data_IF_975614822348
#
_entry.id   IF_975614822348
#
_cell.length_a   1.000
_cell.length_b   1.000
_cell.length_c   1.000
_cell.angle_alpha   90.00
_cell.angle_beta   90.00
_cell.angle_gamma   90.00
#
_symmetry.space_group_name_H-M   'P 1'
#
loop_
_entity.id
_entity.type
_entity.pdbx_description
1 polymer ?
#
# COMPACT_ATOMS: atom_id res chain seq x y z
N UNK A 1 24.94 19.00 -44.04
CA UNK A 1 23.45 17.68 -42.99
C UNK A 1 22.90 16.42 -44.06
N UNK A 2 22.61 17.17 -45.40
CA UNK A 2 22.08 15.83 -46.24
C UNK A 2 23.39 14.64 -46.20
N UNK A 3 23.86 14.33 -46.09
CA UNK A 3 24.85 13.57 -46.32
C UNK A 3 25.33 12.41 -44.65
N UNK A 4 24.90 13.21 -43.66
CA UNK A 4 24.25 12.46 -42.58
C UNK A 4 22.91 11.37 -42.60
N UNK A 5 22.51 11.81 -42.72
CA UNK A 5 20.97 11.46 -43.20
C UNK A 5 20.85 10.18 -43.72
N UNK A 6 21.61 10.45 -44.78
CA UNK A 6 21.98 9.37 -45.92
C UNK A 6 23.09 8.21 -45.20
N UNK A 7 23.96 8.14 -44.77
CA UNK A 7 24.94 7.42 -43.87
C UNK A 7 24.57 6.81 -42.66
N UNK A 8 23.44 7.44 -42.02
CA UNK A 8 22.36 6.78 -41.11
C UNK A 8 21.73 5.86 -41.85
N UNK A 9 20.78 6.11 -43.07
CA UNK A 9 20.08 4.80 -43.32
C UNK A 9 20.39 3.61 -44.24
N UNK A 10 21.61 4.19 -44.38
CA UNK A 10 22.46 3.20 -45.15
C UNK A 10 23.27 2.02 -44.29
N UNK A 11 23.37 2.65 -43.18
CA UNK A 11 23.59 1.89 -42.03
C UNK A 11 23.13 1.03 -41.32
N UNK A 12 21.75 1.69 -41.57
CA UNK A 12 20.60 0.55 -40.89
C UNK A 12 20.41 -0.26 -41.59
N UNK A 13 20.29 -0.08 -43.17
CA UNK A 13 19.87 -1.10 -44.35
C UNK A 13 21.00 -2.10 -43.76
N UNK A 14 22.34 -1.78 -44.06
CA UNK A 14 23.41 -2.77 -44.11
C UNK A 14 23.46 -3.32 -42.53
N UNK A 15 22.67 -3.35 -41.38
CA UNK A 15 23.59 -4.05 -40.06
C UNK A 15 21.58 -4.89 -39.42
N UNK A 16 20.29 -4.55 -40.65
CA UNK A 16 19.23 -4.27 -40.66
C UNK A 16 18.80 -5.87 -39.59
N UNK A 17 19.29 -7.08 -39.48
CA UNK A 17 19.63 -8.09 -38.56
C UNK A 17 20.02 -7.79 -37.02
N UNK A 18 20.84 -7.42 -36.96
CA UNK A 18 21.45 -7.08 -36.17
C UNK A 18 20.74 -5.78 -35.15
N UNK A 19 20.44 -4.69 -36.02
CA UNK A 19 19.38 -3.58 -35.44
C UNK A 19 18.49 -4.88 -34.96
N UNK A 20 17.49 -4.93 -35.39
CA UNK A 20 16.55 -5.92 -35.27
C UNK A 20 16.33 -6.86 -33.86
N UNK A 21 17.53 -7.43 -33.80
CA UNK A 21 18.13 -8.28 -32.60
C UNK A 21 18.50 -7.71 -31.72
N UNK A 22 18.81 -6.36 -31.74
CA UNK A 22 19.32 -5.08 -30.38
C UNK A 22 17.60 -4.66 -29.92
N UNK A 23 16.77 -4.11 -31.26
CA UNK A 23 15.59 -4.24 -30.69
C UNK A 23 14.62 -4.82 -29.81
N UNK A 24 14.20 -5.88 -30.41
CA UNK A 24 13.61 -6.95 -29.85
C UNK A 24 14.22 -7.19 -28.41
N UNK A 25 16.01 -7.38 -28.25
CA UNK A 25 16.32 -7.77 -26.78
C UNK A 25 16.08 -6.48 -26.01
N UNK A 26 16.21 -5.21 -26.41
CA UNK A 26 15.63 -3.94 -25.95
C UNK A 26 14.11 -4.22 -25.26
N UNK A 27 13.20 -4.17 -26.05
CA UNK A 27 11.61 -4.38 -25.88
C UNK A 27 11.76 -5.72 -25.12
N UNK A 28 12.37 -6.69 -24.78
CA UNK A 28 12.12 -8.13 -24.00
C UNK A 28 12.34 -7.37 -22.66
N UNK A 29 13.87 -6.70 -23.00
CA UNK A 29 13.96 -6.33 -21.53
C UNK A 29 13.12 -4.99 -20.73
N UNK A 30 12.54 -4.13 -21.50
CA UNK A 30 11.65 -3.34 -20.99
C UNK A 30 10.55 -4.09 -20.55
N UNK A 31 10.06 -4.92 -21.43
CA UNK A 31 8.28 -5.72 -20.95
C UNK A 31 9.44 -6.53 -19.89
N UNK A 32 9.94 -7.05 -19.42
CA UNK A 32 10.35 -7.38 -18.43
C UNK A 32 10.61 -5.90 -17.23
N UNK A 33 10.80 -5.30 -17.03
CA UNK A 33 11.21 -4.24 -16.23
C UNK A 33 9.43 -3.45 -16.28
N UNK A 34 8.97 -3.48 -17.08
CA UNK A 34 7.28 -3.14 -17.14
C UNK A 34 6.54 -4.49 -16.10
N UNK A 35 6.85 -5.35 -15.93
CA UNK A 35 6.13 -6.22 -15.46
C UNK A 35 6.35 -6.21 -13.40
N UNK A 36 7.61 -5.50 -13.67
CA UNK A 36 8.15 -5.36 -12.27
C UNK A 36 7.02 -3.93 -11.73
N UNK A 37 6.67 -3.29 -12.20
CA UNK A 37 5.80 -2.50 -11.74
C UNK A 37 5.07 -2.26 -10.69
N UNK A 38 4.90 -1.80 -9.43
CA UNK A 38 4.55 -1.76 -8.45
C UNK A 38 3.23 -0.73 -8.67
N UNK A 39 2.51 -0.90 -7.98
CA UNK A 39 1.13 0.18 -7.25
C UNK A 39 1.80 0.81 -6.28
N UNK A 40 2.23 1.72 -6.41
CA UNK A 40 2.68 2.79 -4.66
C UNK A 40 1.60 3.23 -4.12
N UNK A 41 0.93 2.96 -3.29
CA UNK A 41 -0.60 2.98 -2.37
C UNK A 41 -0.54 3.91 -1.26
N UNK A 42 0.76 5.28 -1.31
CA UNK A 42 1.75 6.18 -0.69
C UNK A 42 0.41 7.30 -1.20
N UNK A 43 -0.14 8.16 -0.49
CA UNK A 43 -0.84 9.08 -0.59
C UNK A 43 0.19 10.11 -1.14
N UNK A 44 -0.19 10.66 -2.04
CA UNK A 44 0.43 11.82 -2.86
C UNK A 44 1.88 12.56 -2.68
N UNK A 45 2.90 12.19 -2.42
CA UNK A 45 3.78 13.31 -2.06
C UNK A 45 3.38 15.04 -2.14
N UNK A 46 3.00 15.56 -1.90
CA UNK A 46 2.27 16.91 -2.20
C UNK A 46 3.68 17.84 -2.02
N UNK A 47 4.49 17.37 -1.07
CA UNK A 47 5.58 18.20 -0.44
C UNK A 47 6.83 17.54 -1.15
N UNK A 48 7.88 18.64 -1.47
CA UNK A 48 8.72 18.58 -1.68
C UNK A 48 9.89 17.57 -0.31
N UNK A 49 10.77 16.48 -0.91
CA UNK A 49 11.99 15.78 0.41
C UNK A 49 12.56 17.06 1.11
N UNK A 50 12.51 17.81 0.65
CA UNK A 50 13.59 18.99 1.35
C UNK A 50 12.69 19.94 2.48
N UNK A 51 11.52 19.66 2.29
CA UNK A 51 10.50 20.62 3.09
C UNK A 51 10.62 20.25 4.55
N UNK A 52 11.19 20.81 5.67
CA UNK A 52 11.36 20.64 6.91
C UNK A 52 9.54 19.95 7.56
N UNK A 53 9.07 20.18 7.13
CA UNK A 53 7.78 19.88 7.49
C UNK A 53 7.19 18.27 7.46
N UNK A 54 7.90 18.06 5.43
CA UNK A 54 8.09 16.32 5.00
C UNK A 54 8.56 15.63 5.99
N UNK A 55 9.71 16.26 6.65
CA UNK A 55 11.22 15.24 7.28
C UNK A 55 10.08 15.18 8.91
N UNK A 56 9.39 15.87 9.25
CA UNK A 56 8.63 16.07 10.32
C UNK A 56 7.40 14.99 10.15
N UNK A 57 6.57 14.78 9.65
CA UNK A 57 6.39 13.73 8.95
C UNK A 57 6.60 12.78 8.71
N UNK A 58 8.29 12.44 7.79
CA UNK A 58 8.33 10.98 8.16
C UNK A 58 8.93 10.56 8.84
N UNK A 59 9.77 11.31 10.38
CA UNK A 59 10.21 11.06 11.14
C UNK A 59 9.22 10.25 12.22
N UNK A 60 7.58 11.18 11.99
CA UNK A 60 6.58 10.92 13.18
C UNK A 60 5.91 9.45 12.32
N UNK A 61 5.92 9.34 11.48
CA UNK A 61 5.60 8.21 10.25
C UNK A 61 6.13 7.45 10.53
N UNK A 62 7.58 7.37 11.08
CA UNK A 62 9.03 6.29 11.44
C UNK A 62 8.95 5.67 12.91
N UNK A 63 8.54 6.60 13.89
CA UNK A 63 7.84 6.81 15.20
C UNK A 63 6.97 6.21 15.75
N UNK A 64 5.89 6.06 15.00
CA UNK A 64 4.10 6.00 15.20
C UNK A 64 3.79 5.18 14.14
N UNK A 65 4.25 4.88 13.05
CA UNK A 65 3.93 3.91 11.80
C UNK A 65 2.95 4.72 11.12
N UNK A 66 2.63 4.04 9.96
CA UNK A 66 1.34 4.74 8.84
C UNK A 66 0.49 4.20 8.85
N UNK A 67 -0.94 4.62 9.46
CA UNK A 67 -2.08 4.22 9.10
C UNK A 67 -3.38 4.39 8.09
N UNK A 68 -2.06 3.77 6.98
CA UNK A 68 -2.90 3.90 5.74
C UNK A 68 -3.51 3.16 5.21
N UNK A 69 -3.54 1.92 5.60
CA UNK A 69 -4.53 0.71 5.08
C UNK A 69 -5.70 0.33 6.21
N UNK A 70 -6.14 1.25 7.11
CA UNK A 70 -7.28 1.61 7.96
C UNK A 70 -9.06 1.19 6.76
N UNK A 71 -9.19 -0.07 6.73
CA UNK A 71 -11.08 0.06 6.53
C UNK A 71 -12.04 -0.05 7.65
N UNK A 72 -12.72 1.12 7.29
CA UNK A 72 -14.26 1.32 8.35
C UNK A 72 -15.36 0.44 8.02
N UNK A 73 -16.05 -0.36 8.82
CA UNK A 73 -17.41 -0.86 8.22
C UNK A 73 -18.24 -0.46 9.04
N UNK A 74 -19.12 0.10 8.74
CA UNK A 74 -20.51 0.55 9.47
C UNK A 74 -21.47 -0.12 8.69
N UNK A 75 -22.40 -0.34 9.92
CA UNK A 75 -23.94 -0.63 9.78
C UNK A 75 -24.61 -0.38 10.63
N UNK A 76 -26.13 0.11 9.69
CA UNK A 76 -27.57 0.47 10.81
C UNK A 76 -27.92 -0.34 11.03
N UNK A 77 -28.17 -0.64 12.06
CA UNK A 77 -28.93 -2.15 12.24
C UNK A 77 -29.68 -1.76 14.00
N UNK A 78 -30.98 -1.63 14.08
CA UNK A 78 -31.33 -1.46 15.38
C UNK A 78 -31.30 -2.66 16.33
N UNK A 79 -31.45 -3.77 15.94
CA UNK A 79 -31.61 -5.00 16.44
C UNK A 79 -29.81 -5.44 16.73
N UNK A 80 -29.07 -4.50 16.46
CA UNK A 80 -27.41 -5.17 16.48
C UNK A 80 -27.28 -5.76 17.66
N UNK A 81 -27.42 -5.14 19.28
CA UNK A 81 -27.58 -5.68 20.42
C UNK A 81 -28.30 -6.69 20.96
N UNK A 82 -29.38 -7.64 20.16
CA UNK A 82 -29.97 -8.68 20.28
C UNK A 82 -28.80 -9.83 20.35
N UNK A 83 -28.57 -10.87 20.59
CA UNK A 83 -27.80 -11.77 21.11
C UNK A 83 -27.54 -12.89 19.53
N UNK A 84 -28.38 -12.42 18.66
CA UNK A 84 -28.18 -13.29 17.50
C UNK A 84 -27.28 -12.13 16.16
N UNK A 85 -27.68 -11.26 16.20
CA UNK A 85 -26.80 -10.15 15.88
C UNK A 85 -25.54 -9.83 16.23
N UNK A 86 -25.24 -9.88 17.49
CA UNK A 86 -24.40 -9.59 18.11
C UNK A 86 -23.34 -10.91 17.80
N UNK A 87 -23.44 -11.80 17.84
CA UNK A 87 -22.97 -13.12 17.56
C UNK A 87 -22.69 -12.82 15.96
N UNK A 88 -23.57 -12.46 15.08
CA UNK A 88 -23.02 -12.56 13.65
C UNK A 88 -22.35 -11.47 13.28
N UNK A 89 -22.11 -10.23 13.49
CA UNK A 89 -20.77 -9.25 14.20
C UNK A 89 -20.03 -9.94 14.89
N UNK A 90 -20.00 -10.56 15.68
CA UNK A 90 -18.69 -11.16 16.33
C UNK A 90 -18.22 -12.32 15.47
N UNK A 91 -19.30 -12.96 14.73
CA UNK A 91 -18.45 -14.23 14.03
C UNK A 91 -17.27 -13.27 12.54
N UNK A 92 -17.98 -12.34 12.29
CA UNK A 92 -17.59 -11.61 11.27
C UNK A 92 -16.62 -11.09 11.04
N UNK A 93 -16.28 -10.12 12.84
CA UNK A 93 -14.87 -10.08 13.14
C UNK A 93 -13.91 -10.46 13.11
N UNK A 94 -14.17 -12.05 13.42
CA UNK A 94 -13.36 -13.34 13.58
C UNK A 94 -12.98 -13.62 12.31
N UNK A 95 -13.73 -13.79 11.39
CA UNK A 95 -13.52 -14.16 9.94
C UNK A 95 -12.29 -13.21 9.29
N UNK A 96 -12.89 -11.80 9.27
CA UNK A 96 -12.07 -10.60 8.62
C UNK A 96 -10.95 -11.01 9.52
N UNK A 97 -10.85 -10.87 10.57
CA UNK A 97 -9.17 -11.31 11.33
C UNK A 97 -8.16 -12.18 11.03
N UNK A 98 -8.86 -13.44 10.45
CA UNK A 98 -8.40 -14.51 9.52
C UNK A 98 -7.88 -14.61 8.60
N UNK A 99 -8.37 -13.37 7.51
CA UNK A 99 -7.62 -13.46 6.35
C UNK A 99 -6.31 -12.86 6.44
N UNK A 100 -5.39 -13.59 5.23
CA UNK A 100 -3.79 -12.97 4.92
C UNK A 100 -4.13 -11.24 4.41
N UNK A 101 -3.16 -10.90 5.50
CA UNK A 101 -2.84 -9.52 5.15
C UNK A 101 -3.59 -8.29 5.88
N UNK A 102 -4.33 -9.06 6.81
CA UNK A 102 -4.88 -8.27 7.92
C UNK A 102 -3.93 -8.43 9.24
N UNK A 103 -4.13 -7.23 9.73
CA UNK A 103 -2.90 -7.19 11.06
C UNK A 103 -3.75 -7.48 12.06
N UNK A 104 -4.79 -6.68 12.35
CA UNK A 104 -5.68 -6.62 13.53
C UNK A 104 -7.08 -5.81 13.34
N UNK A 105 -8.34 -6.59 13.79
CA UNK A 105 -9.67 -5.91 13.47
C UNK A 105 -10.10 -5.41 15.06
N UNK A 106 -10.52 -4.25 14.97
CA UNK A 106 -11.35 -3.80 16.02
C UNK A 106 -12.75 -3.98 15.87
N UNK A 107 -13.77 -3.91 16.83
CA UNK A 107 -14.96 -4.26 16.57
C UNK A 107 -15.76 -3.80 18.06
N UNK A 108 -16.85 -3.49 17.97
CA UNK A 108 -17.94 -3.50 19.21
C UNK A 108 -17.38 -4.76 20.11
N UNK A 109 -17.36 -5.89 19.22
CA UNK A 109 -17.61 -7.59 20.11
C UNK A 109 -16.13 -8.11 20.70
N UNK A 110 -14.87 -7.22 20.47
CA UNK A 110 -13.99 -7.39 21.12
C UNK A 110 -13.15 -6.09 21.77
N UNK A 111 -13.36 -5.33 21.48
CA UNK A 111 -13.73 -3.89 22.44
C UNK A 111 -12.13 -3.90 23.55
N UNK A 112 -11.06 -3.71 23.62
CA UNK A 112 -10.67 -3.57 24.70
C UNK A 112 -11.09 -2.90 25.91
N UNK A 113 -11.31 -3.36 27.35
CA UNK A 113 -11.61 -2.41 28.28
C UNK A 113 -10.56 -1.99 28.79
N UNK A 114 -10.10 -0.08 28.94
CA UNK A 114 -9.21 0.24 29.63
C UNK A 114 -9.56 0.70 30.80
N UNK A 115 -8.87 0.50 31.70
CA UNK A 115 -9.20 1.08 33.23
C UNK A 115 -7.72 0.96 33.84
N UNK A 116 -8.01 1.85 35.27
CA UNK A 116 -6.76 3.21 35.80
C UNK A 116 -6.51 1.70 36.63
N UNK A 117 -5.27 0.98 36.44
CA UNK A 117 -4.59 0.07 38.17
C UNK A 117 -3.72 1.51 38.92
N UNK A 118 -4.82 1.76 39.61
CA UNK A 118 -4.17 3.20 41.00
C UNK A 118 -3.20 2.79 41.81
N UNK A 119 -2.67 1.31 41.65
CA UNK A 119 -1.69 0.46 42.05
C UNK A 119 -0.57 0.55 42.00
N UNK A 120 -0.86 0.32 40.42
CA UNK A 120 1.07 0.81 39.48
C UNK A 120 0.95 2.29 38.80
N UNK A 121 -0.41 3.20 38.90
CA UNK A 121 -0.58 4.68 38.71
C UNK A 121 -0.64 4.54 36.84
N UNK A 122 -0.82 3.36 36.21
CA UNK A 122 -0.59 2.69 34.71
C UNK A 122 -2.52 2.39 34.16
N UNK A 123 -2.60 2.81 32.77
CA UNK A 123 -3.66 2.15 32.48
C UNK A 123 -3.38 0.81 31.81
N UNK A 124 -4.39 -0.29 31.84
CA UNK A 124 -4.69 -1.38 31.76
C UNK A 124 -5.42 -2.07 31.01
N UNK A 125 -5.32 -3.08 30.21
CA UNK A 125 -6.90 -3.65 29.27
C UNK A 125 -6.82 -5.27 29.29
N UNK A 126 -8.41 -5.19 30.44
CA UNK A 126 -8.87 -6.44 30.42
C UNK A 126 -9.71 -6.98 28.52
#
# INVERSE_FOLDING_TARGET
MKNFWLRIAENILKFKYQILGILVALTCALGFKASQIQLSYELAKILPKSDERFQLYENFKSKYGEDGNVMVIGLENDQLFSPNEFNAWSTLTKEIKGQPGIKNVLSISNLPEVYIDSSSNKFSTR
#
